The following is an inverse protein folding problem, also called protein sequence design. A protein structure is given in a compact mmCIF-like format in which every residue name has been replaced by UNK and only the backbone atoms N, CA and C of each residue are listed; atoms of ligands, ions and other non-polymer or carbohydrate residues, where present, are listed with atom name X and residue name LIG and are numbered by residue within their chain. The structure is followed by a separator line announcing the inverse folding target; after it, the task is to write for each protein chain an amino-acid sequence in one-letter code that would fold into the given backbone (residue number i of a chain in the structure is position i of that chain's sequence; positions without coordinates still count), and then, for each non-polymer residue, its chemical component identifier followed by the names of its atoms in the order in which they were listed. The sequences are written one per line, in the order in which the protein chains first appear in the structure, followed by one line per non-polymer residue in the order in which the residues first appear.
data_IF_236661379349
#
_entry.id   IF_236661379349
#
_cell.length_a   1.000
_cell.length_b   1.000
_cell.length_c   1.000
_cell.angle_alpha   90.00
_cell.angle_beta   90.00
_cell.angle_gamma   90.00
#
_symmetry.space_group_name_H-M   'P 1'
#
loop_
_entity.id
_entity.type
_entity.pdbx_description
1 polymer ?
#
# COMPACT_ATOMS: atom_id res chain seq x y z
N UNK A 1 -9.34 1.44 -15.81
CA UNK A 1 -8.49 1.02 -14.82
C UNK A 1 -8.75 -0.17 -13.74
N UNK A 2 -6.96 -0.83 -13.96
CA UNK A 2 -6.92 -1.88 -12.97
C UNK A 2 -7.03 -1.29 -11.62
N UNK A 3 -7.84 -1.63 -11.02
CA UNK A 3 -8.35 -1.21 -9.58
C UNK A 3 -6.85 -1.73 -8.78
N UNK A 4 -5.63 -1.19 -8.53
CA UNK A 4 -4.64 -1.52 -7.76
C UNK A 4 -5.09 -1.99 -6.50
N UNK A 5 -5.57 -2.88 -6.35
CA UNK A 5 -5.93 -3.41 -4.83
C UNK A 5 -5.01 -3.89 -3.89
N UNK A 6 -5.27 -4.11 -2.83
CA UNK A 6 -4.39 -4.22 -1.33
C UNK A 6 -5.03 -5.64 -0.73
N UNK A 7 -4.48 -6.37 -0.58
CA UNK A 7 -4.51 -8.05 -0.46
C UNK A 7 -4.06 -8.04 0.90
N UNK A 8 -2.54 -7.39 1.09
CA UNK A 8 -2.02 -7.81 2.26
C UNK A 8 -1.85 -6.24 2.87
N UNK A 9 -3.02 -5.90 3.80
CA UNK A 9 -3.09 -4.78 4.80
C UNK A 9 -2.27 -5.21 6.14
N UNK A 10 -1.51 -4.39 6.36
CA UNK A 10 -0.46 -4.66 7.31
C UNK A 10 -0.54 -3.63 8.21
N UNK A 11 -1.37 -3.86 9.11
CA UNK A 11 -1.59 -2.30 10.64
C UNK A 11 -0.97 -2.84 11.73
N UNK A 12 -0.38 -1.78 12.27
CA UNK A 12 0.29 -1.76 13.72
C UNK A 12 -0.57 -1.58 14.84
N UNK A 13 -1.53 -2.07 15.35
CA UNK A 13 -2.64 -2.21 15.87
C UNK A 13 -2.11 -1.86 16.99
N UNK A 14 -1.21 -0.97 17.37
CA UNK A 14 -1.10 -0.35 18.76
C UNK A 14 -1.71 0.99 19.36
N UNK A 15 -2.27 1.54 20.41
CA UNK A 15 -2.92 2.06 20.82
C UNK A 15 -2.49 3.55 20.36
N UNK A 16 -4.16 4.47 19.85
CA UNK A 16 -3.70 5.59 18.93
C UNK A 16 -2.77 6.56 19.64
N UNK A 17 -2.02 7.61 18.75
CA UNK A 17 -2.22 7.65 17.51
C UNK A 17 -1.19 6.58 16.12
N UNK A 18 -0.61 5.53 17.32
CA UNK A 18 0.30 4.79 16.63
C UNK A 18 -0.05 3.65 15.53
N UNK A 19 -1.47 3.57 15.40
CA UNK A 19 -2.73 2.74 14.31
C UNK A 19 -2.24 3.12 13.20
N UNK A 20 -0.79 3.10 12.46
CA UNK A 20 -1.00 3.23 11.17
C UNK A 20 -0.57 1.85 10.33
N UNK A 21 -1.87 1.91 9.33
CA UNK A 21 -1.52 0.76 8.31
C UNK A 21 -0.95 1.20 7.14
N UNK A 22 -0.45 0.23 6.35
CA UNK A 22 0.45 0.04 5.21
C UNK A 22 -0.20 -1.22 4.29
N UNK A 23 -0.08 -0.77 2.65
CA UNK A 23 -0.20 -2.16 1.92
C UNK A 23 1.16 -2.75 1.68
N UNK A 24 0.92 -4.04 2.22
CA UNK A 24 1.97 -4.80 1.99
C UNK A 24 2.49 -5.44 0.40
N UNK A 25 1.56 -5.22 -0.60
CA UNK A 25 1.51 -5.69 -1.87
C UNK A 25 2.51 -4.93 -2.49
N UNK A 26 2.80 -6.06 -3.79
CA UNK A 26 3.91 -5.83 -4.76
C UNK A 26 3.21 -5.67 -6.17
N UNK A 27 3.39 -4.33 -6.90
CA UNK A 27 2.55 -4.09 -7.95
C UNK A 27 3.82 -3.76 -9.03
N UNK A 28 3.71 -4.38 -10.01
CA UNK A 28 4.25 -3.83 -11.67
C UNK A 28 4.37 -1.96 -11.56
N UNK A 29 3.75 -1.63 -10.89
CA UNK A 29 3.32 0.37 -11.35
C UNK A 29 3.05 0.94 -10.10
N UNK A 30 3.15 2.53 -10.26
CA UNK A 30 2.54 2.60 -8.96
C UNK A 30 0.98 2.68 -8.95
N UNK A 31 0.69 2.49 -7.89
CA UNK A 31 -1.18 2.79 -7.65
C UNK A 31 -1.53 3.94 -7.77
N UNK A 32 -2.45 4.81 -8.56
CA UNK A 32 -3.28 5.98 -8.46
C UNK A 32 -3.85 6.32 -7.00
N UNK A 33 -4.11 5.62 -6.40
CA UNK A 33 -4.24 5.64 -4.65
C UNK A 33 -3.32 5.64 -3.78
N UNK A 34 -2.01 5.82 -4.68
CA UNK A 34 -0.70 5.57 -3.48
C UNK A 34 -0.17 7.17 -3.77
N UNK A 35 0.05 7.68 -2.92
CA UNK A 35 0.94 9.23 -2.79
C UNK A 35 2.51 8.75 -2.95
N UNK A 36 2.91 7.70 -1.78
CA UNK A 36 4.38 7.71 -1.87
C UNK A 36 4.60 6.15 -1.86
N UNK A 37 5.21 5.97 -2.94
CA UNK A 37 5.13 4.44 -3.77
C UNK A 37 7.22 4.90 -4.27
N UNK A 38 7.50 3.45 -3.87
CA UNK A 38 8.49 3.00 -3.79
C UNK A 38 8.82 1.70 -5.03
N UNK A 39 9.72 1.75 -6.26
CA UNK A 39 9.89 0.84 -6.75
C UNK A 39 11.36 0.48 -6.92
N UNK A 40 11.90 -0.45 -6.74
CA UNK A 40 13.19 -1.30 -7.49
C UNK A 40 13.35 -0.70 -9.04
N UNK A 41 14.69 -0.60 -8.73
CA UNK A 41 15.39 -0.30 -10.44
C UNK A 41 15.47 -1.51 -11.23
N UNK A 42 14.68 -2.19 -11.62
CA UNK A 42 15.06 -3.60 -11.99
C UNK A 42 13.93 -3.74 -13.12
N UNK A 43 13.64 -4.48 -14.15
CA UNK A 43 12.85 -5.09 -15.48
C UNK A 43 12.30 -6.15 -15.46
N UNK A 44 11.17 -6.16 -14.42
CA UNK A 44 9.71 -5.72 -14.19
C UNK A 44 10.14 -4.88 -13.01
N UNK A 45 9.64 -3.85 -12.88
CA UNK A 45 10.21 -3.00 -11.57
C UNK A 45 8.95 -3.26 -10.64
N UNK A 46 9.09 -3.51 -9.11
CA UNK A 46 8.14 -3.93 -8.01
C UNK A 46 8.32 -2.27 -7.59
N UNK A 47 6.86 -2.27 -7.37
CA UNK A 47 6.85 -1.25 -6.73
C UNK A 47 5.65 -1.32 -5.26
N UNK A 48 6.07 -0.99 -4.49
CA UNK A 48 5.46 -1.12 -3.09
C UNK A 48 4.70 0.60 -2.24
N UNK A 49 3.26 0.34 -2.16
CA UNK A 49 2.95 1.45 -1.33
C UNK A 49 3.62 1.49 -0.31
N UNK A 50 4.04 2.66 0.16
CA UNK A 50 4.55 3.43 1.45
C UNK A 50 2.78 3.93 2.21
N UNK A 51 2.44 4.47 1.86
CA UNK A 51 1.44 5.60 2.24
C UNK A 51 1.00 4.74 3.84
N UNK A 52 0.80 5.34 4.08
CA UNK A 52 0.35 5.11 5.84
C UNK A 52 -1.14 5.62 5.74
N UNK A 53 -2.03 5.06 6.95
CA UNK A 53 -3.45 5.38 6.85
C UNK A 53 -3.70 5.25 8.17
N UNK A 54 -4.55 5.97 9.19
CA UNK A 54 -4.82 5.36 10.43
C UNK A 54 -6.57 4.88 9.87
N UNK A 55 -6.02 3.63 10.85
CA UNK A 55 -7.62 2.66 11.07
C UNK A 55 -7.69 1.69 9.99
N UNK A 56 -7.59 2.35 8.23
CA UNK A 56 -7.68 1.45 7.75
C UNK A 56 -6.54 1.52 6.04
N UNK A 57 -6.86 0.53 5.11
CA UNK A 57 -5.63 0.41 4.56
C UNK A 57 -5.73 1.72 3.90
N UNK A 58 -4.34 2.04 2.86
CA UNK A 58 -3.97 3.43 1.96
C UNK A 58 -4.94 2.92 0.52
N UNK A 59 -5.19 1.72 0.21
CA UNK A 59 -5.77 1.48 -0.91
C UNK A 59 -6.78 0.46 -0.42
N UNK A 60 -8.12 0.23 -1.50
CA UNK A 60 -8.89 -0.64 -1.49
C UNK A 60 -8.60 -2.19 -1.47
N UNK A 61 -9.62 -2.45 -0.54
CA UNK A 61 -9.12 -4.09 -0.13
C UNK A 61 -9.34 -4.65 -1.79
N UNK A 62 -8.69 -5.91 -1.76
CA UNK A 62 -8.84 -6.86 -3.13
C UNK A 62 -10.53 -7.35 -2.66
N UNK A 63 -11.22 -7.07 -2.88
CA UNK A 63 -12.25 -8.09 -2.73
C UNK A 63 -12.29 -9.18 -3.30
#
# INVERSE_FOLDING_TARGET
AASDCCSACICDRRAPPYFECTCGDTFDHCPAACNKCVCTRSIPPQCRCTDRTQGRCPLTPCA
#
